data_IF_560847753228
#
_entry.id   IF_560847753228
#
_cell.length_a   1.000
_cell.length_b   1.000
_cell.length_c   1.000
_cell.angle_alpha   90.00
_cell.angle_beta   90.00
_cell.angle_gamma   90.00
#
_symmetry.space_group_name_H-M   'P 1'
#
loop_
_entity.id
_entity.type
_entity.pdbx_description
1 polymer ?
#
# COMPACT_ATOMS: atom_id res chain seq x y z
N UNK A 1 -18.43 26.72 13.26
CA UNK A 1 -18.17 28.37 13.19
C UNK A 1 -19.16 29.06 14.02
N UNK A 2 -18.16 30.10 14.96
CA UNK A 2 -18.93 31.00 16.00
C UNK A 2 -19.89 31.68 15.41
N UNK A 3 -21.27 32.21 16.23
CA UNK A 3 -21.73 32.60 15.14
C UNK A 3 -21.70 34.01 15.32
N UNK A 4 -22.18 35.28 14.53
CA UNK A 4 -21.73 36.75 15.22
C UNK A 4 -22.44 36.78 16.05
N UNK A 5 -23.35 36.29 16.89
CA UNK A 5 -23.90 36.67 17.93
C UNK A 5 -22.86 36.34 19.00
N UNK A 6 -21.79 35.35 19.34
CA UNK A 6 -21.23 34.73 20.20
C UNK A 6 -19.86 35.39 20.11
N UNK A 7 -19.77 35.90 18.86
CA UNK A 7 -18.04 36.75 18.74
C UNK A 7 -18.54 38.09 19.59
N UNK A 8 -19.70 38.56 19.26
CA UNK A 8 -20.21 40.32 20.22
C UNK A 8 -20.34 39.57 21.49
N UNK A 9 -20.89 38.50 22.15
CA UNK A 9 -20.51 38.41 23.48
C UNK A 9 -19.55 38.19 23.93
N UNK A 10 -18.87 37.48 23.35
CA UNK A 10 -17.19 37.09 23.60
C UNK A 10 -16.61 38.68 23.30
N UNK A 11 -16.47 39.69 22.57
CA UNK A 11 -15.89 40.91 21.99
C UNK A 11 -16.08 41.96 23.49
N UNK A 12 -17.65 41.85 23.87
CA UNK A 12 -18.05 42.37 25.46
C UNK A 12 -17.62 41.76 26.22
N UNK A 13 -17.22 40.49 26.80
CA UNK A 13 -16.64 39.89 28.16
C UNK A 13 -15.06 40.50 27.89
N UNK A 14 -14.72 40.48 26.82
CA UNK A 14 -12.94 41.04 26.71
C UNK A 14 -13.18 42.73 26.73
N UNK A 15 -14.20 43.13 26.75
CA UNK A 15 -14.53 44.68 26.81
C UNK A 15 -13.54 45.58 25.58
N UNK A 16 -13.87 44.64 24.42
CA UNK A 16 -13.66 45.15 23.30
C UNK A 16 -14.46 46.40 22.65
N UNK A 17 -14.15 47.85 22.07
CA UNK A 17 -14.94 48.39 21.81
C UNK A 17 -14.97 49.05 20.42
N UNK A 18 -15.53 49.42 19.85
CA UNK A 18 -15.52 49.67 18.46
C UNK A 18 -14.59 49.29 17.57
N UNK A 19 -13.84 50.44 17.11
CA UNK A 19 -12.47 49.98 16.51
C UNK A 19 -11.38 48.92 16.86
N UNK A 20 -11.24 48.68 18.09
CA UNK A 20 -10.72 47.18 18.63
C UNK A 20 -11.41 46.27 18.41
N UNK A 21 -12.81 45.90 18.56
CA UNK A 21 -13.48 45.13 18.35
C UNK A 21 -13.27 44.70 16.65
N UNK A 22 -13.29 45.73 15.67
CA UNK A 22 -13.35 45.83 14.68
C UNK A 22 -12.19 44.80 14.13
N UNK A 23 -10.76 45.01 14.65
CA UNK A 23 -9.24 44.84 14.71
C UNK A 23 -8.96 43.65 14.73
N UNK A 24 -9.92 43.04 16.09
CA UNK A 24 -9.63 41.49 16.75
C UNK A 24 -10.66 40.70 15.54
N UNK A 25 -12.19 40.92 15.29
CA UNK A 25 -12.87 40.56 14.51
C UNK A 25 -12.19 40.11 12.79
N UNK A 26 -11.17 41.44 12.56
CA UNK A 26 -10.98 40.96 11.07
C UNK A 26 -9.96 40.07 11.10
N UNK A 27 -8.74 40.06 12.75
CA UNK A 27 -8.40 39.16 12.45
C UNK A 27 -8.98 37.64 12.77
N UNK A 28 -9.60 37.56 13.65
CA UNK A 28 -10.14 36.21 13.62
C UNK A 28 -10.41 35.79 12.36
N UNK A 29 -10.84 36.40 11.63
CA UNK A 29 -11.45 35.99 10.03
C UNK A 29 -10.58 35.60 8.89
N UNK A 30 -9.32 36.17 9.28
CA UNK A 30 -8.36 36.43 8.62
C UNK A 30 -7.47 34.82 9.47
N UNK A 31 -7.06 34.52 10.09
CA UNK A 31 -6.63 33.42 10.70
C UNK A 31 -7.97 32.14 10.66
N UNK A 32 -9.02 32.43 10.40
CA UNK A 32 -10.33 31.56 10.19
C UNK A 32 -10.14 31.07 8.32
N UNK A 33 -9.48 31.76 7.88
CA UNK A 33 -9.52 31.93 6.09
C UNK A 33 -8.28 31.07 6.16
N UNK A 34 -7.08 31.50 6.83
CA UNK A 34 -5.56 30.65 6.91
C UNK A 34 -5.77 29.11 7.41
N UNK A 35 -6.47 28.70 8.35
CA UNK A 35 -6.63 27.36 9.13
C UNK A 35 -7.66 26.90 7.81
N UNK A 36 -8.60 27.33 7.02
CA UNK A 36 -9.54 26.52 5.52
C UNK A 36 -8.29 26.57 5.14
N UNK A 37 -7.63 27.41 4.44
CA UNK A 37 -6.93 27.11 3.21
C UNK A 37 -5.30 26.40 3.92
N UNK A 38 -4.83 26.41 5.19
CA UNK A 38 -3.88 24.98 5.93
C UNK A 38 -5.00 24.06 5.24
N UNK A 39 -6.20 23.55 5.87
CA UNK A 39 -6.79 21.97 5.66
C UNK A 39 -7.02 21.68 4.47
N UNK A 40 -7.08 22.93 3.14
CA UNK A 40 -6.79 22.79 1.75
C UNK A 40 -6.11 21.69 1.03
N UNK A 41 -4.56 22.86 1.76
CA UNK A 41 -3.20 21.96 1.94
C UNK A 41 -2.75 20.71 2.15
N UNK A 42 -3.04 20.54 3.60
CA UNK A 42 -3.40 19.49 3.63
C UNK A 42 -3.99 17.85 3.08
N UNK A 43 -5.07 18.49 2.82
CA UNK A 43 -6.45 17.45 1.74
C UNK A 43 -5.60 17.30 0.55
N UNK A 44 -5.03 18.19 0.04
CA UNK A 44 -4.39 18.38 -1.10
C UNK A 44 -3.33 17.41 -1.15
N UNK A 45 -2.03 17.48 -0.58
CA UNK A 45 -1.16 17.01 -0.04
C UNK A 45 -1.56 15.08 0.39
N UNK A 46 -2.45 14.94 1.05
CA UNK A 46 -3.11 13.27 1.52
C UNK A 46 -3.43 13.19 -0.22
N UNK A 47 -3.99 13.60 -0.99
CA UNK A 47 -4.53 13.27 -2.53
C UNK A 47 -3.19 12.86 -3.25
N UNK A 48 -2.59 13.63 -3.24
CA UNK A 48 -1.30 13.75 -4.07
C UNK A 48 -0.65 12.03 -3.69
N UNK A 49 -0.30 12.36 -1.79
CA UNK A 49 0.69 10.82 -1.50
C UNK A 49 -0.23 9.73 -2.18
N UNK A 50 -1.58 9.88 -2.23
CA UNK A 50 -2.37 8.82 -2.55
C UNK A 50 -2.29 8.23 -4.37
N UNK A 51 -2.25 9.35 -4.96
CA UNK A 51 -2.16 9.20 -6.28
C UNK A 51 -0.60 8.64 -6.24
N UNK A 52 0.21 9.04 -5.92
CA UNK A 52 1.36 8.39 -5.99
C UNK A 52 1.51 7.25 -5.38
N UNK A 53 0.85 6.50 -4.19
CA UNK A 53 0.82 5.20 -3.87
C UNK A 53 0.22 4.26 -5.22
N UNK A 54 -1.16 4.59 -5.38
CA UNK A 54 -1.66 3.89 -6.41
C UNK A 54 -0.84 4.22 -7.93
N UNK A 55 -0.28 5.12 -8.31
CA UNK A 55 0.67 4.96 -9.55
C UNK A 55 1.73 3.70 -9.29
N UNK A 56 2.51 3.55 -8.27
CA UNK A 56 3.80 2.88 -7.66
C UNK A 56 2.65 1.31 -7.78
N UNK A 57 1.29 0.71 -7.10
CA UNK A 57 0.80 -0.04 -7.50
C UNK A 57 0.33 -0.76 -8.62
N UNK A 58 -0.18 -0.13 -9.70
CA UNK A 58 -0.30 0.25 -10.77
C UNK A 58 0.70 -0.40 -11.86
N UNK A 59 1.60 0.26 -11.60
CA UNK A 59 3.07 -0.41 -11.76
C UNK A 59 3.81 -1.22 -11.46
N UNK A 60 3.53 -1.91 -10.73
CA UNK A 60 3.77 -3.05 -9.56
C UNK A 60 2.84 -4.04 -10.59
N UNK A 61 2.00 -3.99 -10.56
CA UNK A 61 0.93 -4.98 -11.16
C UNK A 61 0.86 -4.68 -12.67
N UNK A 62 1.13 -4.09 -13.44
CA UNK A 62 1.93 -4.00 -14.99
C UNK A 62 3.10 -4.79 -15.36
N UNK A 63 4.29 -4.60 -14.39
CA UNK A 63 5.10 -5.48 -14.23
C UNK A 63 4.53 -7.13 -13.93
N UNK A 64 3.87 -7.22 -12.93
CA UNK A 64 3.45 -8.49 -12.81
C UNK A 64 2.75 -9.43 -13.83
N UNK A 65 1.98 -8.58 -14.69
CA UNK A 65 1.44 -8.90 -16.23
C UNK A 65 2.18 -8.79 -17.03
N UNK A 66 3.38 -8.15 -17.04
CA UNK A 66 4.10 -8.41 -18.00
C UNK A 66 4.70 -9.97 -17.98
N UNK A 67 5.21 -9.92 -16.74
CA UNK A 67 6.07 -11.36 -16.55
C UNK A 67 5.42 -12.85 -16.63
N UNK A 68 4.29 -12.23 -16.19
CA UNK A 68 3.07 -13.79 -16.78
C UNK A 68 2.96 -13.61 -17.85
N UNK A 69 2.53 -12.85 -18.91
CA UNK A 69 2.61 -12.95 -20.51
C UNK A 69 3.82 -13.57 -20.75
N UNK A 70 5.35 -13.01 -20.53
CA UNK A 70 6.44 -13.32 -21.08
C UNK A 70 6.85 -15.26 -20.45
N UNK A 71 5.98 -15.04 -19.67
CA UNK A 71 6.41 -16.11 -18.79
C UNK A 71 5.69 -17.59 -19.64
N UNK A 72 4.25 -17.40 -20.17
CA UNK A 72 3.82 -18.19 -20.17
C UNK A 72 4.33 -18.84 -21.63
N UNK A 73 5.26 -17.70 -22.65
CA UNK A 73 5.66 -18.24 -23.50
C UNK A 73 7.19 -18.58 -23.56
N UNK A 74 7.90 -18.59 -22.78
CA UNK A 74 8.72 -19.48 -22.52
C UNK A 74 8.43 -20.63 -22.03
N UNK A 75 7.56 -20.98 -21.37
CA UNK A 75 6.82 -22.06 -21.12
C UNK A 75 6.22 -23.47 -22.16
N UNK A 76 5.64 -22.64 -23.38
CA UNK A 76 5.42 -23.35 -24.54
C UNK A 76 6.15 -23.29 -25.33
N UNK A 77 7.50 -22.66 -25.49
CA UNK A 77 8.47 -22.85 -26.33
C UNK A 77 9.85 -24.03 -26.06
N UNK A 78 10.23 -24.10 -24.76
CA UNK A 78 11.10 -24.54 -23.81
C UNK A 78 10.40 -26.51 -24.32
N UNK A 79 9.16 -26.15 -24.10
CA UNK A 79 8.73 -27.76 -24.94
C UNK A 79 9.04 -28.36 -25.97
N UNK A 80 9.26 -27.55 -27.14
CA UNK A 80 8.57 -27.81 -28.27
C UNK A 80 10.42 -28.32 -29.31
N UNK A 81 11.23 -27.82 -28.21
CA UNK A 81 12.56 -28.13 -29.36
C UNK A 81 13.68 -29.23 -27.96
N UNK A 82 13.13 -29.80 -27.28
CA UNK A 82 14.21 -31.10 -26.68
C UNK A 82 13.84 -32.17 -27.55
N UNK A 83 12.82 -32.42 -28.46
CA UNK A 83 12.92 -33.90 -28.93
C UNK A 83 13.73 -33.99 -30.59
N UNK A 84 14.59 -33.37 -30.97
CA UNK A 84 15.17 -33.31 -31.65
C UNK A 84 16.92 -33.93 -31.85
N UNK A 85 17.29 -33.85 -30.71
CA UNK A 85 19.03 -34.17 -30.72
C UNK A 85 19.10 -35.11 -29.72
N UNK A 86 19.19 -36.52 -29.68
CA UNK A 86 18.97 -37.63 -28.82
C UNK A 86 19.10 -38.74 -29.18
N UNK A 87 20.14 -39.26 -30.33
CA UNK A 87 21.13 -40.36 -30.60
C UNK A 87 21.93 -40.13 -31.50
N UNK A 88 23.16 -40.17 -30.93
CA UNK A 88 24.09 -41.10 -31.47
C UNK A 88 25.26 -40.78 -30.54
N UNK A 89 25.92 -41.30 -29.71
CA UNK A 89 27.36 -41.77 -29.81
C UNK A 89 27.58 -41.75 -27.93
N UNK A 90 27.86 -43.59 -27.73
CA UNK A 90 28.67 -43.84 -26.33
C UNK A 90 29.78 -44.04 -26.57
N UNK A 91 30.88 -43.57 -25.94
CA UNK A 91 31.88 -44.38 -24.90
C UNK A 91 33.20 -43.32 -25.13
N UNK A 92 33.91 -43.64 -24.10
CA UNK A 92 35.30 -43.22 -23.87
C UNK A 92 35.56 -41.79 -23.72
N UNK A 93 35.82 -41.61 -22.00
CA UNK A 93 37.18 -41.44 -21.52
C UNK A 93 37.35 -41.10 -20.11
N UNK A 94 37.75 -42.15 -19.21
CA UNK A 94 38.12 -41.70 -17.91
C UNK A 94 39.73 -40.31 -18.02
N UNK A 95 39.22 -39.70 -16.97
CA UNK A 95 40.32 -39.60 -15.75
C UNK A 95 40.55 -38.68 -14.51
N UNK A 96 40.01 -38.96 -13.48
CA UNK A 96 40.80 -38.68 -12.47
C UNK A 96 40.95 -37.44 -12.15
N UNK A 97 40.71 -36.63 -11.32
CA UNK A 97 40.96 -35.95 -10.38
C UNK A 97 40.31 -35.43 -8.42
N UNK A 98 40.93 -36.72 -7.68
CA UNK A 98 40.83 -36.14 -6.52
C UNK A 98 40.09 -34.74 -5.85
N UNK A 99 38.92 -34.32 -5.12
CA UNK A 99 38.81 -34.46 -3.52
C UNK A 99 39.05 -33.17 -3.22
N UNK A 100 38.65 -32.07 -1.94
CA UNK A 100 37.81 -32.84 -0.54
C UNK A 100 36.40 -32.09 -0.52
N UNK A 101 35.63 -32.72 0.51
CA UNK A 101 34.47 -32.66 1.37
C UNK A 101 35.04 -31.48 1.96
N UNK A 102 34.23 -30.41 1.86
CA UNK A 102 33.82 -30.18 3.49
C UNK A 102 32.22 -29.88 4.04
N UNK A 103 32.31 -30.44 4.49
CA UNK A 103 30.56 -30.36 5.78
C UNK A 103 30.09 -28.71 6.36
N UNK A 104 29.46 -28.49 6.11
CA UNK A 104 28.77 -27.76 6.88
C UNK A 104 27.36 -27.36 6.52
N UNK A 105 25.83 -27.85 6.88
CA UNK A 105 25.34 -28.14 8.53
C UNK A 105 24.01 -28.85 8.06
N UNK A 106 24.05 -29.86 9.03
CA UNK A 106 22.20 -30.81 8.84
C UNK A 106 21.62 -29.65 9.57
N UNK A 107 20.17 -29.20 8.92
CA UNK A 107 18.91 -29.40 9.75
C UNK A 107 18.50 -29.77 11.50
N UNK A 108 17.97 -28.75 12.18
CA UNK A 108 16.77 -28.93 11.97
C UNK A 108 16.17 -27.36 12.38
N UNK A 109 14.59 -27.42 12.39
CA UNK A 109 13.52 -27.80 12.67
C UNK A 109 12.12 -27.38 12.18
N UNK A 110 11.20 -28.14 12.25
CA UNK A 110 9.96 -27.60 11.73
C UNK A 110 9.18 -27.83 12.89
N UNK A 111 8.56 -26.23 13.53
CA UNK A 111 7.33 -25.80 14.50
C UNK A 111 6.11 -25.60 14.19
N UNK A 112 5.63 -26.83 13.12
CA UNK A 112 3.65 -25.96 13.98
C UNK A 112 3.19 -26.06 15.06
N UNK A 113 3.37 -24.95 15.47
CA UNK A 113 1.88 -24.64 16.31
C UNK A 113 0.63 -23.73 15.42
N UNK A 114 -0.82 -24.20 15.51
CA UNK A 114 -1.56 -23.85 15.27
C UNK A 114 -2.57 -24.68 16.74
N UNK A 115 -2.86 -23.70 17.48
CA UNK A 115 -3.76 -23.52 18.53
C UNK A 115 -4.45 -22.41 19.12
N UNK A 116 -5.79 -22.54 19.26
CA UNK A 116 -6.47 -21.64 20.18
C UNK A 116 -6.81 -20.56 19.52
N UNK A 117 -8.38 -19.76 19.16
CA UNK A 117 -9.55 -21.17 18.97
C UNK A 117 -10.75 -20.44 18.92
N UNK A 118 -11.82 -21.21 18.85
CA UNK A 118 -13.24 -20.72 19.15
C UNK A 118 -13.92 -19.88 19.21
N UNK A 119 -15.09 -18.98 18.83
CA UNK A 119 -16.62 -19.62 18.01
C UNK A 119 -17.07 -18.63 18.14
N UNK A 120 -18.14 -18.67 16.71
CA UNK A 120 -19.81 -18.07 17.01
C UNK A 120 -19.26 -16.79 16.10
N UNK A 121 -19.78 -16.17 14.93
CA UNK A 121 -21.81 -16.46 14.35
C UNK A 121 -21.89 -15.45 13.88
N UNK A 122 -22.61 -15.55 12.81
CA UNK A 122 -23.12 -14.30 12.11
C UNK A 122 -22.64 -12.97 11.73
N UNK A 123 -22.50 -12.67 10.41
CA UNK A 123 -22.48 -11.27 9.90
C UNK A 123 -23.84 -11.51 8.54
N UNK A 124 -25.10 -11.31 9.40
CA UNK A 124 -26.80 -11.29 8.52
C UNK A 124 -26.02 -10.34 7.60
N UNK A 125 -25.82 -10.62 6.26
CA UNK A 125 -26.42 -9.75 5.50
C UNK A 125 -27.04 -9.09 4.71
N UNK A 126 -27.85 -7.97 5.50
CA UNK A 126 -28.76 -7.08 5.11
C UNK A 126 -28.99 -6.77 3.94
N UNK A 127 -30.00 -7.13 3.50
CA UNK A 127 -30.71 -7.18 1.83
C UNK A 127 -30.60 -5.94 1.70
N UNK A 128 -30.50 -4.73 1.39
CA UNK A 128 -31.35 -3.38 1.07
C UNK A 128 -31.48 -3.62 -0.33
N UNK A 129 -32.73 -3.73 -0.75
CA UNK A 129 -33.36 -4.39 -2.28
C UNK A 129 -34.04 -2.92 -2.38
N UNK A 130 -33.64 -2.11 -3.32
CA UNK A 130 -34.23 -0.80 -3.60
C UNK A 130 -35.05 -0.54 -5.07
N UNK A 131 -36.21 -0.94 -4.06
CA UNK A 131 -37.48 -0.75 -5.29
C UNK A 131 -39.15 -0.27 -4.62
#
# INVERSE_FOLDING_TARGET
MASTWELLELAERMGLEGPEFRAWYEERMAREREERAAERKAMKEKLRAKIEQLEVQRRALERRLEVARGGSWRRHHRGSSAEMHGSKAAAAAEEEKLSPKRDIGLRPSAVMANAGGSEEGECHADSFSPS
#
